data_IF_569468088700
#
_entry.id   IF_569468088700
#
_cell.length_a   1.000
_cell.length_b   1.000
_cell.length_c   1.000
_cell.angle_alpha   90.00
_cell.angle_beta   90.00
_cell.angle_gamma   90.00
#
_symmetry.space_group_name_H-M   'P 1'
#
loop_
_entity.id
_entity.type
_entity.pdbx_description
1 polymer ?
#
# COMPACT_ATOMS: atom_id res chain seq x y z
N UNK A 1 7.34 -5.41 -30.74
CA UNK A 1 7.78 -4.98 -30.03
C UNK A 1 6.99 -5.08 -28.54
N UNK A 2 6.41 -4.13 -28.56
CA UNK A 2 5.08 -3.66 -26.75
C UNK A 2 4.76 -5.00 -26.54
N UNK A 3 4.63 -6.66 -27.27
CA UNK A 3 4.22 -7.60 -26.92
C UNK A 3 5.20 -7.99 -26.30
N UNK A 4 6.33 -8.26 -26.67
CA UNK A 4 8.11 -8.84 -26.01
C UNK A 4 8.20 -8.36 -24.98
N UNK A 5 8.07 -7.10 -25.08
CA UNK A 5 8.95 -6.38 -23.58
C UNK A 5 7.85 -6.42 -22.41
N UNK A 6 6.49 -6.32 -22.45
CA UNK A 6 5.44 -6.38 -21.53
C UNK A 6 5.60 -7.84 -21.22
N UNK A 7 6.33 -9.23 -22.19
CA UNK A 7 6.10 -10.35 -21.38
C UNK A 7 7.54 -10.41 -20.65
N UNK A 8 8.69 -9.68 -21.92
CA UNK A 8 9.62 -9.96 -20.55
C UNK A 8 9.53 -9.15 -18.95
N UNK A 9 8.48 -7.68 -18.85
CA UNK A 9 8.35 -6.99 -17.64
C UNK A 9 8.05 -8.53 -16.73
N UNK A 10 6.67 -8.44 -17.53
CA UNK A 10 6.07 -9.72 -16.08
C UNK A 10 6.42 -10.85 -15.75
N UNK A 11 7.76 -11.27 -16.57
CA UNK A 11 8.34 -12.28 -16.03
C UNK A 11 9.52 -12.02 -14.68
N UNK A 12 9.94 -10.35 -14.87
CA UNK A 12 10.59 -9.96 -14.40
C UNK A 12 10.14 -9.39 -12.81
N UNK A 13 10.74 -10.33 -11.75
CA UNK A 13 10.55 -10.31 -10.33
C UNK A 13 11.33 -9.99 -9.19
N UNK A 14 12.41 -9.24 -9.78
CA UNK A 14 13.56 -8.84 -8.67
C UNK A 14 13.18 -9.67 -7.61
N UNK A 15 13.53 -10.80 -7.57
CA UNK A 15 14.02 -11.86 -6.42
C UNK A 15 12.76 -12.16 -5.97
N UNK A 16 11.67 -11.33 -5.98
CA UNK A 16 10.64 -11.80 -5.44
C UNK A 16 9.73 -13.46 -5.75
N UNK A 17 8.91 -13.28 -4.23
CA UNK A 17 8.42 -14.54 -4.50
C UNK A 17 6.74 -14.13 -5.07
N UNK A 18 6.62 -15.51 -5.44
CA UNK A 18 5.03 -15.21 -5.64
C UNK A 18 3.76 -14.84 -5.04
N UNK A 19 4.21 -15.56 -3.46
CA UNK A 19 3.55 -15.01 -2.31
C UNK A 19 3.60 -13.28 -2.16
N UNK A 20 5.10 -12.88 -2.10
CA UNK A 20 5.45 -11.66 -1.96
C UNK A 20 4.35 -10.99 -2.85
N UNK A 21 4.48 -11.19 -3.85
CA UNK A 21 3.86 -10.11 -4.83
C UNK A 21 2.30 -9.90 -4.86
N UNK A 22 1.57 -10.94 -4.06
CA UNK A 22 -0.13 -11.03 -3.32
C UNK A 22 0.16 -10.36 -2.61
N UNK A 23 1.41 -10.59 -2.00
CA UNK A 23 1.13 -9.56 -0.25
C UNK A 23 1.42 -7.97 -0.57
N UNK A 24 1.83 -7.85 -1.67
CA UNK A 24 2.15 -6.62 -1.86
C UNK A 24 0.98 -5.65 -2.79
N UNK A 25 0.09 -6.81 -3.85
CA UNK A 25 -0.82 -6.26 -4.23
C UNK A 25 -2.10 -5.94 -3.40
N UNK A 26 -2.45 -7.08 -1.84
CA UNK A 26 -3.19 -6.78 -1.14
C UNK A 26 -3.16 -6.03 -0.29
N UNK A 27 -1.75 -5.09 0.21
CA UNK A 27 -1.81 -3.81 0.19
C UNK A 27 -2.59 -3.00 -0.47
N UNK A 28 -2.27 -2.94 -1.68
CA UNK A 28 -1.97 -1.69 -2.57
C UNK A 28 -4.01 -1.84 -2.52
N UNK A 29 -4.61 -3.27 -2.77
CA UNK A 29 -5.58 -3.38 -2.94
C UNK A 29 -6.75 -2.39 -1.61
N UNK A 30 -6.17 -3.26 -0.41
CA UNK A 30 -6.86 -2.88 0.87
C UNK A 30 -6.43 -0.77 1.03
N UNK A 31 -4.73 -0.66 0.88
CA UNK A 31 -4.62 1.15 0.79
C UNK A 31 -6.08 1.44 0.29
N UNK A 32 -6.40 1.25 -0.92
CA UNK A 32 -7.35 2.07 -2.03
C UNK A 32 -8.65 2.24 -1.19
N UNK A 33 -9.22 0.18 -0.70
CA UNK A 33 -10.62 0.39 -0.24
C UNK A 33 -10.25 1.34 1.11
N UNK A 34 -9.15 1.55 2.03
CA UNK A 34 -9.42 1.94 2.97
C UNK A 34 -9.32 3.77 2.78
N UNK A 35 -8.87 4.26 2.06
CA UNK A 35 -9.01 5.31 1.10
C UNK A 35 -10.69 6.23 1.16
N UNK A 36 -11.17 4.43 0.10
CA UNK A 36 -12.29 5.43 -0.44
C UNK A 36 -13.17 4.84 1.03
N UNK A 37 -13.02 4.25 1.61
CA UNK A 37 -13.95 4.20 3.22
C UNK A 37 -13.58 5.38 4.34
N UNK A 38 -12.88 5.91 4.18
CA UNK A 38 -12.10 7.11 4.85
C UNK A 38 -12.94 8.66 4.16
N UNK A 39 -12.95 8.47 2.85
CA UNK A 39 -13.45 9.57 2.25
C UNK A 39 -15.28 9.74 2.22
N UNK A 40 -16.08 8.20 2.45
CA UNK A 40 -17.37 7.98 2.50
C UNK A 40 -17.77 8.44 3.83
N UNK A 41 -16.46 7.99 4.99
CA UNK A 41 -16.80 8.45 6.63
C UNK A 41 -16.75 10.12 6.31
N UNK A 42 -16.14 10.18 6.13
CA UNK A 42 -15.94 11.97 6.00
C UNK A 42 -16.81 13.02 5.80
N UNK A 43 -17.63 12.61 4.69
CA UNK A 43 -19.29 12.97 3.95
C UNK A 43 -20.33 12.39 5.05
N UNK A 44 -19.83 11.66 5.38
CA UNK A 44 -21.32 11.06 6.67
C UNK A 44 -20.90 12.15 7.45
N UNK A 45 -19.85 13.17 7.93
CA UNK A 45 -19.75 13.68 9.28
C UNK A 45 -19.14 12.69 10.56
N UNK A 46 -18.39 11.50 10.04
CA UNK A 46 -17.63 10.66 11.30
C UNK A 46 -16.22 11.06 11.23
N UNK A 47 -15.73 10.94 10.45
CA UNK A 47 -14.25 11.72 10.20
C UNK A 47 -13.91 13.12 10.10
N UNK A 48 -13.50 13.88 10.48
CA UNK A 48 -13.27 15.18 10.37
C UNK A 48 -12.54 15.69 8.95
N UNK A 49 -11.41 14.68 8.84
CA UNK A 49 -11.06 14.98 7.52
C UNK A 49 -10.58 13.41 6.57
N UNK A 50 -10.31 13.61 5.39
CA UNK A 50 -9.80 12.35 4.72
C UNK A 50 -8.98 12.81 3.62
N UNK A 51 -7.64 12.02 3.79
CA UNK A 51 -6.59 12.45 3.07
C UNK A 51 -6.08 11.06 1.94
N UNK A 52 -6.47 10.96 1.08
CA UNK A 52 -6.01 9.90 0.14
C UNK A 52 -4.40 9.69 -0.60
N UNK A 53 -4.14 8.37 -0.42
CA UNK A 53 -2.86 8.19 -1.12
C UNK A 53 -2.58 7.70 -2.58
N UNK A 54 -4.04 8.33 -3.11
CA UNK A 54 -4.24 7.29 -4.59
C UNK A 54 -2.50 7.16 -5.58
N UNK A 55 -2.56 6.76 -6.28
CA UNK A 55 -1.26 6.85 -6.97
C UNK A 55 0.04 6.46 -6.64
N UNK A 56 0.00 6.23 -4.76
CA UNK A 56 1.52 6.10 -4.04
C UNK A 56 1.29 4.63 -3.46
N UNK A 57 0.31 3.71 -4.45
CA UNK A 57 0.06 2.45 -3.18
C UNK A 57 1.13 1.15 -3.96
N UNK A 58 1.68 1.46 -4.98
CA UNK A 58 2.80 0.84 -4.83
C UNK A 58 4.24 0.86 -4.92
N UNK A 59 4.41 2.10 -4.47
CA UNK A 59 5.87 2.43 -4.15
C UNK A 59 5.61 2.22 -2.51
N UNK A 60 4.17 2.29 -1.76
CA UNK A 60 4.52 2.41 -0.21
C UNK A 60 4.07 1.04 -0.04
N UNK A 61 3.46 -0.16 -0.82
CA UNK A 61 4.12 -1.60 -0.65
C UNK A 61 5.30 -2.14 -1.07
N UNK A 62 6.19 -1.57 -2.12
CA UNK A 62 7.33 -1.78 -2.08
C UNK A 62 8.18 -1.82 -1.23
N UNK A 63 8.29 -0.49 -0.63
CA UNK A 63 8.57 0.50 0.50
C UNK A 63 8.76 -0.40 2.07
N UNK A 64 7.32 -0.80 1.95
CA UNK A 64 6.81 -1.85 3.27
C UNK A 64 7.44 -3.20 3.15
N UNK A 65 7.61 -3.83 2.25
CA UNK A 65 8.34 -4.95 2.03
C UNK A 65 9.86 -5.15 2.31
N UNK A 66 10.36 -4.06 2.30
CA UNK A 66 11.96 -3.37 2.53
C UNK A 66 12.46 -2.88 3.73
N UNK A 67 11.23 -2.77 4.42
CA UNK A 67 11.13 -2.46 5.78
C UNK A 67 11.43 -3.67 7.03
N UNK A 68 12.52 -3.67 8.30
CA UNK A 68 12.77 -4.33 8.90
C UNK A 68 12.19 -4.18 9.72
N UNK A 69 10.96 -4.99 10.54
CA UNK A 69 10.49 -4.28 11.67
C UNK A 69 11.87 -4.74 13.53
N UNK A 70 11.29 -4.08 13.73
CA UNK A 70 12.22 -3.94 15.46
C UNK A 70 14.09 -3.41 14.94
N UNK A 71 14.04 -3.14 13.74
CA UNK A 71 15.94 -2.48 13.46
C UNK A 71 15.53 -1.22 12.74
N UNK A 72 14.50 -1.07 11.95
CA UNK A 72 14.38 0.35 11.11
C UNK A 72 13.37 1.04 11.61
N UNK A 73 13.81 2.72 11.74
CA UNK A 73 12.73 3.43 12.27
C UNK A 73 11.92 4.02 10.94
N UNK A 74 10.49 4.16 11.40
CA UNK A 74 9.91 4.23 10.37
C UNK A 74 8.88 6.19 10.77
N UNK A 75 9.07 7.13 10.09
CA UNK A 75 8.76 8.17 10.33
C UNK A 75 7.76 8.95 8.93
N UNK A 76 6.63 8.22 9.21
CA UNK A 76 5.78 8.40 8.26
C UNK A 76 5.13 9.56 8.06
N UNK A 77 4.85 10.34 6.42
CA UNK A 77 3.64 11.12 6.37
C UNK A 77 2.08 10.95 6.23
N UNK A 78 1.62 11.97 6.38
CA UNK A 78 -0.05 11.69 6.58
C UNK A 78 -0.43 10.87 5.07
N UNK A 79 0.01 11.05 4.12
CA UNK A 79 -0.37 9.86 3.20
C UNK A 79 0.09 8.62 2.95
N UNK A 80 0.90 8.12 3.73
CA UNK A 80 1.96 6.75 4.21
C UNK A 80 1.27 5.53 4.70
N UNK A 81 -0.40 5.49 4.13
CA UNK A 81 -1.54 4.49 4.69
C UNK A 81 -0.76 3.29 4.57
N UNK A 82 -0.41 3.01 3.35
CA UNK A 82 0.10 1.61 2.45
C UNK A 82 1.45 1.01 3.16
N UNK A 83 2.54 2.36 3.95
CA UNK A 83 3.80 1.92 4.63
C UNK A 83 3.57 1.21 5.91
N UNK A 84 1.92 1.78 6.77
CA UNK A 84 1.22 1.48 7.81
C UNK A 84 0.74 0.07 8.23
N UNK A 85 0.22 0.22 6.53
CA UNK A 85 -0.47 -1.47 6.73
C UNK A 85 0.40 -2.09 6.31
N UNK A 86 1.42 -2.14 5.57
CA UNK A 86 2.17 -2.88 5.46
C UNK A 86 3.26 -3.45 6.29
N UNK A 87 3.39 -2.61 7.87
CA UNK A 87 4.51 -2.76 8.49
C UNK A 87 3.59 -3.74 9.79
N UNK A 88 2.34 -4.00 9.18
CA UNK A 88 0.89 -4.84 10.32
C UNK A 88 0.23 -3.34 11.07
N UNK A 89 -0.39 -2.28 10.36
CA UNK A 89 -1.32 -1.68 11.41
C UNK A 89 -2.69 -2.57 10.20
N UNK A 90 -3.56 -2.58 10.93
CA UNK A 90 -4.76 -3.14 10.66
C UNK A 90 -5.79 -1.93 10.20
N UNK A 91 -7.14 -2.18 9.38
CA UNK A 91 -7.78 -1.08 9.02
C UNK A 91 -8.64 -1.16 10.18
N UNK A 92 -8.79 -1.77 11.26
CA UNK A 92 -9.64 -0.43 12.58
C UNK A 92 -8.33 -0.18 12.86
N UNK A 93 -7.58 -0.65 13.39
CA UNK A 93 -6.72 0.50 14.47
C UNK A 93 -6.57 1.39 13.26
N UNK A 94 -6.68 2.17 12.04
CA UNK A 94 -6.73 3.03 11.44
C UNK A 94 -7.86 3.90 11.53
N UNK A 95 -8.81 3.11 11.26
CA UNK A 95 -10.32 4.11 11.50
C UNK A 95 -10.60 3.77 12.71
#
# INVERSE_FOLDING_TARGET
>A
MAKTDTKARALERHGLTDEQLRAMLRNMLMQRQLDNRGFQLNRQGKVPFALGSEGHEALQAGAAMAFHRGKDILAPYYRDLGLAIGIGLTPFEIL
#
